data_IF_937463886786
#
_entry.id   IF_937463886786
#
_cell.length_a   1.000
_cell.length_b   1.000
_cell.length_c   1.000
_cell.angle_alpha   90.00
_cell.angle_beta   90.00
_cell.angle_gamma   90.00
#
_symmetry.space_group_name_H-M   'P 1'
#
loop_
_entity.id
_entity.type
_entity.pdbx_description
1 polymer ?
#
# COMPACT_ATOMS: atom_id res chain seq x y z
N UNK A 1 11.68 6.55 1.16
CA UNK A 1 11.01 5.60 1.09
C UNK A 1 11.24 4.72 0.39
N UNK A 2 11.53 3.21 1.16
CA UNK A 2 11.58 2.15 0.51
C UNK A 2 10.72 1.76 -1.11
N UNK A 3 9.83 1.82 -0.88
CA UNK A 3 8.77 2.07 -2.19
C UNK A 3 9.35 2.42 -3.52
N UNK A 4 9.99 3.56 -3.52
CA UNK A 4 10.48 4.23 -4.40
C UNK A 4 12.08 3.41 -4.94
N UNK A 5 12.78 2.78 -3.67
CA UNK A 5 13.84 2.10 -4.55
C UNK A 5 13.45 1.01 -4.68
N UNK A 6 12.36 0.45 -4.53
CA UNK A 6 12.01 -0.96 -5.18
C UNK A 6 10.97 -1.07 -6.22
N UNK A 7 10.62 0.17 -7.29
CA UNK A 7 9.86 -0.22 -8.30
C UNK A 7 8.81 0.58 -8.00
N UNK A 8 8.25 1.12 -7.20
CA UNK A 8 6.90 1.48 -7.08
C UNK A 8 5.97 2.48 -7.91
N UNK A 9 5.15 2.63 -7.80
CA UNK A 9 4.20 3.46 -9.00
C UNK A 9 4.65 4.63 -9.55
N UNK A 10 5.73 5.39 -8.62
CA UNK A 10 5.81 6.47 -8.83
C UNK A 10 7.98 6.43 -9.67
N UNK A 11 7.43 5.44 -10.03
CA UNK A 11 8.79 5.35 -11.10
C UNK A 11 8.71 4.37 -12.45
N UNK A 12 7.13 4.68 -12.50
CA UNK A 12 6.38 3.75 -13.96
C UNK A 12 6.74 2.80 -14.16
N UNK A 13 6.58 1.79 -13.19
CA UNK A 13 6.30 -0.10 -14.00
C UNK A 13 5.31 -0.34 -15.10
N UNK A 14 6.04 -1.23 -16.20
CA UNK A 14 4.78 -0.97 -17.24
C UNK A 14 3.95 -1.96 -16.29
N UNK A 15 3.67 -2.99 -15.24
CA UNK A 15 2.65 -3.06 -14.23
C UNK A 15 3.25 -3.14 -13.39
N UNK A 16 2.13 -3.06 -11.86
CA UNK A 16 2.25 -3.14 -10.54
C UNK A 16 1.35 -3.60 -9.84
N UNK A 17 1.60 -5.36 -9.71
CA UNK A 17 0.46 -5.94 -8.88
C UNK A 17 1.08 -6.16 -7.52
N UNK A 18 -0.28 -6.17 -6.59
CA UNK A 18 -0.12 -6.33 -5.25
C UNK A 18 -0.78 -7.34 -5.08
N UNK A 19 -0.50 -8.26 -3.42
CA UNK A 19 -1.01 -9.57 -2.92
C UNK A 19 -2.28 -9.03 -1.97
N UNK A 20 -2.87 -9.96 -2.00
CA UNK A 20 -4.13 -9.24 -0.75
C UNK A 20 -3.54 -9.39 0.24
N UNK A 21 -2.73 -9.85 1.43
CA UNK A 21 -1.91 -9.39 2.39
C UNK A 21 -1.08 -8.44 2.12
N UNK A 22 -0.90 -7.94 1.06
CA UNK A 22 -0.18 -6.48 1.10
C UNK A 22 -0.57 -5.54 1.77
N UNK A 23 0.62 -4.84 2.62
CA UNK A 23 -0.09 -3.56 3.24
C UNK A 23 0.96 -2.43 2.67
N UNK A 24 0.50 -1.55 1.79
CA UNK A 24 1.53 -0.12 1.37
C UNK A 24 0.90 0.73 2.18
N UNK A 25 1.84 1.55 3.18
CA UNK A 25 1.73 2.84 3.93
C UNK A 25 3.32 3.17 4.08
N UNK A 26 3.39 4.73 4.32
CA UNK A 26 4.66 5.36 4.89
C UNK A 26 5.33 5.00 5.82
N UNK A 27 4.93 4.51 6.72
CA UNK A 27 5.26 3.35 8.02
C UNK A 27 4.22 2.49 8.46
N UNK A 28 4.44 2.17 9.56
CA UNK A 28 3.41 1.43 10.36
C UNK A 28 2.24 2.10 10.89
N UNK A 29 0.62 1.88 10.73
CA UNK A 29 -0.47 2.58 11.19
C UNK A 29 -0.68 3.01 12.78
N UNK A 30 -0.03 2.39 12.95
CA UNK A 30 0.11 2.73 15.20
C UNK A 30 1.19 3.99 15.14
N UNK A 31 1.73 3.73 15.00
CA UNK A 31 3.24 4.47 14.78
C UNK A 31 2.83 6.14 14.21
N UNK A 32 2.22 5.87 12.97
CA UNK A 32 1.80 7.36 12.16
C UNK A 32 1.13 7.68 13.02
N UNK A 33 0.09 6.98 13.63
CA UNK A 33 -0.95 7.61 14.29
C UNK A 33 -0.27 7.93 15.78
N UNK A 34 0.16 7.45 16.22
CA UNK A 34 1.37 8.68 17.45
C UNK A 34 1.69 9.85 17.17
N UNK A 35 2.41 9.43 15.87
CA UNK A 35 3.00 10.56 15.42
C UNK A 35 2.14 11.65 15.15
N UNK A 36 1.10 11.40 14.46
CA UNK A 36 0.22 12.67 13.89
C UNK A 36 -0.49 13.59 14.95
N UNK A 37 -0.99 12.52 16.04
CA UNK A 37 -1.41 12.94 17.43
C UNK A 37 -0.67 13.58 18.32
N UNK A 38 0.79 13.40 18.45
CA UNK A 38 1.09 13.90 19.35
C UNK A 38 2.15 15.34 18.81
N UNK A 39 1.93 15.74 16.77
CA UNK A 39 1.93 16.73 16.72
C UNK A 39 0.80 17.95 16.45
N UNK A 40 -0.99 17.19 16.39
CA UNK A 40 -1.67 18.02 16.61
C UNK A 40 -2.22 18.57 17.94
N UNK A 41 -1.75 17.74 19.35
CA UNK A 41 -2.54 17.74 20.26
C UNK A 41 -0.86 17.84 20.80
N UNK A 42 -0.81 19.44 21.11
CA UNK A 42 0.42 19.48 22.44
C UNK A 42 -0.12 19.16 23.92
N UNK A 43 0.25 17.41 23.80
CA UNK A 43 0.09 16.91 24.89
C UNK A 43 -1.63 16.07 25.13
N UNK A 44 -2.66 16.66 24.26
CA UNK A 44 -4.12 15.90 25.26
C UNK A 44 -4.23 14.69 23.99
N UNK A 45 -3.89 13.96 23.09
CA UNK A 45 -4.57 12.70 22.88
C UNK A 45 -4.98 11.47 23.14
N UNK A 46 -6.74 11.67 23.84
CA UNK A 46 -6.89 10.30 24.18
C UNK A 46 -6.59 8.99 23.14
N UNK A 47 -6.62 7.85 24.19
CA UNK A 47 -6.70 6.88 23.79
C UNK A 47 -7.16 6.05 23.11
N UNK A 48 -8.56 6.75 22.60
CA UNK A 48 -9.90 6.32 21.54
C UNK A 48 -9.21 6.98 20.69
N UNK A 49 -8.93 8.29 20.46
CA UNK A 49 -8.10 9.00 19.10
C UNK A 49 -7.44 7.98 18.42
N UNK A 50 -6.47 7.96 19.42
CA UNK A 50 -4.83 6.75 18.73
C UNK A 50 -5.69 5.64 18.25
N UNK A 51 -6.47 4.89 18.76
CA UNK A 51 -7.04 3.69 18.33
C UNK A 51 -8.17 4.24 17.06
N UNK A 52 -8.97 5.14 16.98
CA UNK A 52 -9.70 5.45 15.59
C UNK A 52 -8.35 6.30 14.61
N UNK A 53 -7.77 6.36 14.99
CA UNK A 53 -6.65 7.03 13.60
C UNK A 53 -6.09 5.80 13.17
N UNK A 54 -5.83 4.46 14.07
CA UNK A 54 -4.70 3.72 13.29
C UNK A 54 -5.61 2.46 12.89
N UNK A 55 -7.19 2.04 13.25
CA UNK A 55 -8.01 1.90 12.60
C UNK A 55 -7.90 2.32 11.03
N UNK A 56 -8.02 3.61 11.01
CA UNK A 56 -8.31 4.27 9.65
C UNK A 56 -7.01 3.86 8.71
N UNK A 57 -6.00 4.17 9.34
CA UNK A 57 -4.68 4.26 8.44
C UNK A 57 -4.40 2.85 8.21
N UNK A 58 -5.05 1.70 9.09
CA UNK A 58 -4.65 -0.02 8.68
C UNK A 58 -5.84 -0.42 7.39
N UNK A 59 -6.69 0.43 7.48
CA UNK A 59 -8.21 0.85 6.18
C UNK A 59 -7.30 1.03 4.87
N UNK A 60 -6.95 2.49 5.32
CA UNK A 60 -6.53 2.84 4.32
C UNK A 60 -4.95 2.13 3.63
N UNK A 61 -3.94 1.40 4.25
CA UNK A 61 -2.88 0.78 4.03
C UNK A 61 -3.55 -0.61 3.32
N UNK A 62 -4.92 -1.26 3.25
CA UNK A 62 -5.36 -1.97 2.40
C UNK A 62 -4.83 -2.32 0.79
N UNK A 63 -4.64 -3.19 0.39
CA UNK A 63 -4.89 -3.69 -1.27
C UNK A 63 -5.67 -3.13 -1.43
N UNK A 64 -6.97 -3.42 -1.16
CA UNK A 64 -7.74 -3.34 -1.63
C UNK A 64 -8.35 -1.65 -1.64
N UNK A 65 -7.96 -0.94 -0.59
CA UNK A 65 -7.79 0.86 -0.61
C UNK A 65 -6.88 0.79 -1.94
N UNK A 66 -6.35 0.35 -1.94
CA UNK A 66 -4.81 1.11 -3.26
C UNK A 66 -5.66 1.29 -4.33
N UNK A 67 -5.93 -0.36 -4.95
CA UNK A 67 -6.35 -0.82 -5.92
C UNK A 67 -7.74 0.03 -6.35
N UNK A 68 -8.74 0.30 -5.82
CA UNK A 68 -9.52 1.37 -5.81
C UNK A 68 -9.60 2.92 -6.32
N UNK A 69 -8.06 3.32 -5.76
CA UNK A 69 -7.83 4.43 -5.75
C UNK A 69 -5.79 4.40 -7.50
N UNK A 70 -6.23 2.87 -7.75
CA UNK A 70 -5.46 2.77 -9.21
C UNK A 70 -3.63 3.10 -8.57
N UNK A 71 -3.53 2.83 -7.27
CA UNK A 71 -2.10 2.58 -6.86
C UNK A 71 -1.60 1.05 -7.56
N UNK A 72 -2.15 0.54 -7.84
CA UNK A 72 -1.48 -1.00 -8.26
C UNK A 72 -2.93 -1.13 -9.39
N UNK A 73 -2.07 -2.28 -10.35
CA UNK A 73 -2.79 -2.47 -11.70
C UNK A 73 -3.74 -3.47 -11.46
N UNK A 74 -3.64 -4.36 -10.26
CA UNK A 74 -4.32 -5.28 -9.73
C UNK A 74 -4.16 -5.76 -8.22
N UNK A 75 -5.22 -7.03 -8.04
CA UNK A 75 -4.73 -7.72 -6.86
C UNK A 75 -4.83 -9.29 -7.04
N UNK A 76 -3.64 -9.88 -6.91
CA UNK A 76 -3.49 -11.50 -7.19
C UNK A 76 -3.29 -12.42 -6.48
N UNK A 77 -3.29 -13.46 -6.91
CA UNK A 77 -2.88 -14.54 -5.27
C UNK A 77 -1.65 -14.59 -5.06
N UNK A 78 -0.44 -14.77 -4.04
CA UNK A 78 0.90 -15.27 -4.74
C UNK A 78 0.93 -16.41 -5.21
N UNK A 79 0.17 -17.53 -5.33
CA UNK A 79 0.20 -19.05 -6.11
C UNK A 79 0.02 -18.40 -7.62
N UNK A 80 -0.84 -17.19 -8.47
CA UNK A 80 -0.55 -17.11 -9.74
C UNK A 80 0.31 -15.75 -9.98
N UNK A 81 0.86 -15.57 -9.28
CA UNK A 81 2.09 -14.63 -9.58
C UNK A 81 2.80 -14.78 -10.78
N UNK A 82 3.25 -16.20 -10.94
CA UNK A 82 4.26 -16.70 -12.05
C UNK A 82 3.20 -16.73 -13.20
N UNK A 83 2.11 -17.35 -13.23
CA UNK A 83 1.16 -16.78 -14.84
C UNK A 83 0.84 -15.82 -14.83
N UNK A 84 0.94 -14.73 -14.15
CA UNK A 84 0.18 -12.96 -14.86
C UNK A 84 1.63 -12.36 -15.32
N UNK A 85 3.01 -12.62 -14.54
CA UNK A 85 4.24 -12.54 -15.29
C UNK A 85 4.18 -13.11 -16.31
N UNK A 86 4.47 -14.35 -16.82
CA UNK A 86 4.62 -15.07 -18.26
C UNK A 86 3.69 -14.20 -19.47
N UNK A 87 2.60 -13.92 -18.72
CA UNK A 87 0.85 -13.45 -19.66
C UNK A 87 2.03 -12.38 -20.11
N UNK A 88 2.16 -11.57 -18.94
CA UNK A 88 2.49 -9.83 -19.50
C UNK A 88 4.08 -9.91 -20.34
N UNK A 89 4.95 -10.59 -19.90
CA UNK A 89 6.05 -11.07 -20.59
C UNK A 89 5.95 -11.26 -22.35
N UNK A 90 4.63 -12.17 -22.37
CA UNK A 90 4.49 -12.95 -23.82
C UNK A 90 3.85 -12.13 -24.13
N UNK A 91 3.21 -10.89 -23.87
CA UNK A 91 2.25 -9.91 -24.58
C UNK A 91 2.90 -8.25 -24.92
N UNK A 92 3.88 -8.26 -23.89
CA UNK A 92 4.57 -7.30 -23.86
C UNK A 92 5.93 -7.42 -25.15
N UNK A 93 5.97 -8.20 -25.37
CA UNK A 93 7.10 -8.75 -26.70
C UNK A 93 6.43 -8.51 -27.97
N UNK A 94 4.91 -8.23 -27.79
CA UNK A 94 4.55 -7.84 -28.71
C UNK A 94 4.79 -6.85 -29.37
N UNK A 95 5.10 -5.66 -28.97
CA UNK A 95 5.68 -4.11 -29.54
C UNK A 95 7.10 -3.79 -29.16
#
# INVERSE_FOLDING_TARGET
SDHYLMGGRSVSPNFLFAWPNAHVAIMEPDKLAQTIIQERSSKDGTDVDLKKLSIKLQRESSTIFGATRILNDGIILPQETRKVNIFIISNDRKY
#
